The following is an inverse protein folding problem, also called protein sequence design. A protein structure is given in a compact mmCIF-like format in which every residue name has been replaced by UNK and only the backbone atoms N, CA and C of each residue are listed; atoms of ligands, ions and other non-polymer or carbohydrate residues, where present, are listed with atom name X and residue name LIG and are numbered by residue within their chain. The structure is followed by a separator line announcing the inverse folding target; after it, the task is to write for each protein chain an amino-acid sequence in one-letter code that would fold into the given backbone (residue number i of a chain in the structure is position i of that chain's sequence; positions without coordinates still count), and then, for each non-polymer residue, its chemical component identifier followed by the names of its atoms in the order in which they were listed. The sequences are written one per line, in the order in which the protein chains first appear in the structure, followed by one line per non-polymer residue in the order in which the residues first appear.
data_IF_612006093829
#
_entry.id   IF_612006093829
#
_cell.length_a   1.000
_cell.length_b   1.000
_cell.length_c   1.000
_cell.angle_alpha   90.00
_cell.angle_beta   90.00
_cell.angle_gamma   90.00
#
_symmetry.space_group_name_H-M   'P 1'
#
loop_
_entity.id
_entity.type
_entity.pdbx_description
1 polymer ?
#
# COMPACT_ATOMS: atom_id res chain seq x y z
N UNK A 1 -10.75 12.69 11.73
CA UNK A 1 -10.36 11.44 11.48
C UNK A 1 -9.05 12.84 10.20
N UNK A 2 -7.85 13.01 11.06
CA UNK A 2 -7.12 13.90 10.04
C UNK A 2 -6.39 12.82 8.29
N UNK A 3 -6.71 13.73 7.70
CA UNK A 3 -6.20 12.69 6.23
C UNK A 3 -4.82 13.11 6.07
N UNK A 4 -4.29 12.33 5.01
CA UNK A 4 -2.76 11.81 4.64
C UNK A 4 -2.42 13.40 5.30
N UNK A 5 -1.04 12.94 5.60
CA UNK A 5 0.37 14.19 6.04
C UNK A 5 1.25 14.68 5.01
N UNK A 6 1.56 15.40 4.45
CA UNK A 6 3.24 15.62 3.67
C UNK A 6 3.87 16.57 4.52
N UNK A 7 5.04 15.90 5.36
CA UNK A 7 6.38 16.07 5.58
C UNK A 7 7.20 16.59 4.69
N UNK A 8 7.47 17.95 4.61
CA UNK A 8 8.27 18.65 4.02
C UNK A 8 9.79 18.31 4.33
N UNK A 9 10.62 18.63 3.17
CA UNK A 9 12.63 18.64 3.35
C UNK A 9 13.03 19.49 4.39
N UNK A 10 12.03 20.82 4.78
CA UNK A 10 11.78 21.39 6.23
C UNK A 10 11.56 20.76 7.18
N UNK A 11 11.13 19.84 7.58
CA UNK A 11 10.29 19.15 8.66
C UNK A 11 8.91 20.21 8.72
N UNK A 12 8.39 20.66 7.78
CA UNK A 12 7.17 21.36 8.07
C UNK A 12 6.16 20.19 7.35
N UNK A 13 4.70 20.14 8.74
CA UNK A 13 3.89 19.43 7.90
C UNK A 13 2.84 20.15 7.55
N UNK A 14 2.15 19.63 6.41
CA UNK A 14 1.11 19.77 5.78
C UNK A 14 0.02 18.86 5.55
N UNK A 15 -0.85 18.89 6.35
CA UNK A 15 -2.12 18.31 6.13
C UNK A 15 -3.04 17.80 4.66
N UNK A 16 -2.98 16.43 3.58
CA UNK A 16 -3.65 16.47 2.88
C UNK A 16 -4.72 16.13 3.28
N UNK A 17 -5.84 17.34 2.83
CA UNK A 17 -7.08 16.88 3.02
C UNK A 17 -8.08 17.01 1.94
N UNK A 18 -9.42 15.90 1.50
CA UNK A 18 -10.28 16.43 0.58
C UNK A 18 -10.50 17.94 0.26
N UNK A 19 -10.64 18.73 -0.63
CA UNK A 19 -11.08 19.83 -0.88
C UNK A 19 -10.05 21.15 -0.92
N UNK A 20 -10.24 21.88 -1.90
CA UNK A 20 -9.67 22.70 -2.67
C UNK A 20 -8.45 22.73 -3.25
N UNK A 21 -7.49 23.16 -4.53
CA UNK A 21 -6.71 23.27 -4.81
C UNK A 21 -5.72 23.94 -4.29
N UNK A 22 -4.29 23.99 -3.71
CA UNK A 22 -3.40 24.33 -3.04
C UNK A 22 -2.08 24.31 -3.92
N UNK A 23 -1.24 25.16 -3.63
CA UNK A 23 0.01 25.15 -4.48
C UNK A 23 1.14 25.13 -3.37
N UNK A 24 2.11 24.78 -3.10
CA UNK A 24 3.27 24.98 -2.41
C UNK A 24 3.71 24.99 -3.38
N UNK A 25 5.71 25.78 -2.56
CA UNK A 25 6.91 25.96 -3.39
C UNK A 25 7.83 25.21 -2.09
N UNK A 26 8.75 24.53 -3.12
CA UNK A 26 9.76 23.91 -2.10
C UNK A 26 10.86 24.92 -2.24
N UNK A 27 12.07 24.55 -1.31
CA UNK A 27 13.25 25.31 -1.47
C UNK A 27 14.18 25.34 -2.31
N UNK A 28 13.77 24.27 -3.42
CA UNK A 28 14.43 23.90 -4.85
C UNK A 28 13.66 24.70 -5.64
N UNK A 29 12.67 25.59 -5.29
CA UNK A 29 11.56 25.91 -6.22
C UNK A 29 10.65 24.87 -6.65
N UNK A 30 10.65 23.75 -6.18
CA UNK A 30 9.67 22.85 -7.42
C UNK A 30 8.66 23.35 -6.31
N UNK A 31 7.41 22.85 -7.62
CA UNK A 31 6.13 23.10 -7.57
C UNK A 31 5.32 22.03 -7.41
N UNK A 32 4.64 22.26 -5.90
CA UNK A 32 3.60 20.98 -5.60
C UNK A 32 2.01 21.26 -5.40
N UNK A 33 1.48 20.60 -6.41
CA UNK A 33 0.10 21.10 -6.71
C UNK A 33 -0.73 19.93 -5.86
N UNK A 34 -1.34 19.93 -4.65
CA UNK A 34 -2.49 19.15 -4.03
C UNK A 34 -3.84 19.89 -4.82
N UNK A 35 -4.54 18.57 -5.15
CA UNK A 35 -5.63 18.76 -5.55
C UNK A 35 -6.81 17.59 -5.18
N UNK A 36 -7.61 17.88 -3.62
CA UNK A 36 -8.34 16.61 -3.75
C UNK A 36 -7.85 15.89 -3.03
N UNK A 37 -7.73 14.05 -3.27
CA UNK A 37 -6.94 13.50 -2.57
C UNK A 37 -5.54 12.92 -3.57
N UNK A 38 -5.05 14.15 -4.42
CA UNK A 38 -3.85 14.02 -5.54
C UNK A 38 -2.86 15.00 -5.20
N UNK A 39 -1.69 14.76 -5.13
CA UNK A 39 -0.14 15.39 -4.46
C UNK A 39 0.34 15.12 -6.32
N UNK A 40 0.73 16.44 -7.14
CA UNK A 40 1.57 16.59 -8.18
C UNK A 40 2.78 17.56 -7.93
N UNK A 41 3.75 16.65 -7.96
CA UNK A 41 5.73 17.34 -7.82
C UNK A 41 5.61 17.74 -10.09
N UNK A 42 5.48 18.99 -9.97
CA UNK A 42 5.56 20.15 -10.98
C UNK A 42 7.50 20.31 -11.61
N UNK A 43 8.22 19.80 -12.06
CA UNK A 43 9.28 19.71 -12.82
C UNK A 43 9.78 21.50 -13.01
N UNK A 44 10.51 21.63 -12.30
CA UNK A 44 11.17 23.24 -12.31
C UNK A 44 12.82 23.11 -12.82
N UNK A 45 13.13 23.67 -13.42
CA UNK A 45 14.77 23.78 -13.83
C UNK A 45 15.27 24.50 -12.85
N UNK A 46 15.62 24.59 -11.80
CA UNK A 46 16.91 24.64 -10.78
C UNK A 46 17.86 24.48 -11.12
N UNK A 47 19.06 25.67 -10.72
CA UNK A 47 20.42 25.83 -10.72
C UNK A 47 20.95 25.30 -9.90
N UNK A 48 20.97 24.76 -8.88
CA UNK A 48 21.33 23.88 -7.65
C UNK A 48 20.65 22.59 -7.59
N UNK A 49 21.18 21.10 -7.69
CA UNK A 49 20.70 20.35 -6.93
C UNK A 49 20.67 20.16 -5.26
N UNK A 50 19.79 20.61 -4.35
CA UNK A 50 19.84 19.97 -3.03
C UNK A 50 19.05 18.94 -2.76
N UNK A 51 19.38 18.32 -2.37
CA UNK A 51 18.74 16.87 -2.15
C UNK A 51 17.60 16.93 -1.07
N UNK A 52 16.47 16.66 -1.61
CA UNK A 52 15.51 17.42 -0.68
C UNK A 52 14.78 16.19 -0.54
N UNK A 53 14.10 15.66 0.43
CA UNK A 53 13.23 14.31 0.43
C UNK A 53 11.87 15.01 1.20
N UNK A 54 10.78 13.94 0.73
CA UNK A 54 9.98 14.50 1.31
C UNK A 54 9.39 13.11 2.02
N UNK A 55 7.89 13.20 2.72
CA UNK A 55 7.24 12.06 3.30
C UNK A 55 5.78 12.32 3.38
N UNK A 56 5.13 11.16 2.24
CA UNK A 56 3.54 11.37 2.63
C UNK A 56 3.22 10.04 3.98
N UNK A 57 2.57 10.82 4.52
CA UNK A 57 2.13 9.45 5.51
C UNK A 57 0.46 9.21 5.57
N UNK A 58 0.07 8.34 5.42
CA UNK A 58 -1.13 7.69 5.17
C UNK A 58 -2.07 7.06 7.06
N UNK A 59 -3.03 7.81 7.15
CA UNK A 59 -3.28 7.26 8.41
C UNK A 59 -4.13 5.80 8.27
N UNK A 60 -4.66 5.39 9.35
CA UNK A 60 -5.73 4.58 9.47
C UNK A 60 -7.59 4.96 8.77
N UNK A 61 -8.00 4.23 8.10
CA UNK A 61 -8.95 4.63 7.10
C UNK A 61 -8.86 5.66 6.13
N UNK A 62 -7.67 5.62 5.39
CA UNK A 62 -7.42 6.96 4.41
C UNK A 62 -6.48 5.74 3.66
N UNK A 63 -6.68 6.76 2.24
CA UNK A 63 -5.80 6.22 0.87
C UNK A 63 -5.42 7.96 0.35
N UNK A 64 -4.32 7.60 -0.44
CA UNK A 64 -3.70 8.65 -0.87
C UNK A 64 -3.28 9.06 -1.85
N UNK A 65 -3.07 9.26 -3.15
CA UNK A 65 -2.38 8.97 -4.20
C UNK A 65 -1.56 10.20 -4.39
N UNK A 66 -0.27 10.28 -5.12
CA UNK A 66 0.59 11.26 -5.59
C UNK A 66 0.85 11.01 -6.63
N UNK A 67 1.62 11.92 -7.64
CA UNK A 67 2.19 11.90 -8.91
C UNK A 67 3.73 12.79 -8.08
N UNK A 68 4.86 11.57 -8.63
CA UNK A 68 6.35 11.88 -8.31
C UNK A 68 6.83 12.43 -9.40
N UNK A 69 7.93 13.21 -9.29
CA UNK A 69 9.03 14.27 -9.96
C UNK A 69 9.07 13.33 -11.66
N UNK A 70 9.62 12.10 -11.79
CA UNK A 70 9.54 11.30 -12.67
C UNK A 70 8.04 11.54 -13.31
N UNK A 71 6.51 11.49 -12.99
CA UNK A 71 5.59 10.94 -13.53
C UNK A 71 5.15 9.39 -13.33
N UNK A 72 6.02 9.42 -12.45
CA UNK A 72 5.74 8.34 -11.56
C UNK A 72 3.96 7.96 -10.51
N UNK A 73 3.08 7.14 -11.24
CA UNK A 73 1.97 7.12 -10.08
C UNK A 73 2.01 6.56 -9.02
N UNK A 74 1.71 6.78 -7.55
CA UNK A 74 1.81 5.87 -6.69
C UNK A 74 0.26 6.26 -5.70
N UNK A 75 0.15 4.77 -5.62
CA UNK A 75 -1.44 5.34 -4.74
C UNK A 75 -0.56 4.50 -3.17
N UNK A 76 -1.31 5.15 -2.00
CA UNK A 76 -1.10 4.77 -0.92
C UNK A 76 -1.89 4.07 0.50
N UNK A 77 -2.04 2.81 0.54
CA UNK A 77 -3.23 2.29 1.12
C UNK A 77 -3.12 2.96 2.48
N UNK A 78 -3.90 2.51 3.68
CA UNK A 78 -3.66 3.02 5.23
C UNK A 78 -2.71 1.94 5.42
N UNK A 79 -2.51 3.10 6.82
CA UNK A 79 -1.18 3.04 7.75
C UNK A 79 0.31 2.64 6.79
N UNK A 80 0.36 3.60 6.34
CA UNK A 80 1.48 3.54 4.68
C UNK A 80 2.25 4.85 4.66
N UNK A 81 3.51 4.99 4.49
CA UNK A 81 3.98 5.84 4.35
C UNK A 81 5.07 5.62 2.86
N UNK A 82 5.28 6.77 2.23
CA UNK A 82 6.45 6.99 1.30
C UNK A 82 7.46 7.61 1.19
N UNK A 83 8.53 7.46 1.37
CA UNK A 83 9.54 8.26 1.42
C UNK A 83 10.33 9.05 0.31
N UNK A 84 10.59 10.10 -0.03
CA UNK A 84 10.83 9.65 -1.89
C UNK A 84 11.34 11.49 -2.13
N UNK A 85 12.65 11.54 -3.03
CA UNK A 85 13.34 12.68 -3.17
C UNK A 85 12.24 13.47 -3.61
N UNK A 86 12.10 14.83 -3.65
CA UNK A 86 11.79 15.38 -4.48
C UNK A 86 11.86 15.92 -5.98
N UNK A 87 13.15 15.77 -6.26
CA UNK A 87 13.47 15.20 -7.96
C UNK A 87 14.55 14.01 -7.74
N UNK A 88 14.52 13.52 -8.55
CA UNK A 88 14.99 12.19 -8.95
C UNK A 88 16.89 12.83 -9.74
N UNK A 89 18.00 12.93 -8.97
CA UNK A 89 18.86 12.89 -9.75
C UNK A 89 19.24 12.01 -10.94
N UNK A 90 20.80 12.27 -11.26
CA UNK A 90 20.95 11.61 -12.37
C UNK A 90 20.81 10.36 -12.43
N UNK A 91 20.85 9.74 -11.05
CA UNK A 91 21.07 8.26 -10.80
C UNK A 91 19.97 7.42 -10.52
N UNK A 92 19.89 6.24 -9.64
CA UNK A 92 18.54 5.55 -9.68
C UNK A 92 17.49 6.42 -9.01
N UNK A 93 16.17 5.71 -9.49
CA UNK A 93 14.73 6.99 -8.44
C UNK A 93 14.62 6.15 -7.58
N UNK A 94 15.64 6.49 -6.30
CA UNK A 94 15.09 5.23 -5.14
C UNK A 94 13.92 5.83 -4.69
N UNK A 95 13.18 5.44 -3.82
CA UNK A 95 11.85 5.42 -2.93
C UNK A 95 12.27 4.53 -1.63
N UNK A 96 11.26 4.87 -0.58
CA UNK A 96 11.35 4.36 0.48
C UNK A 96 9.71 3.58 0.90
N UNK A 97 9.33 2.71 1.00
CA UNK A 97 8.00 2.44 1.48
C UNK A 97 7.69 1.56 2.60
N UNK A 98 6.87 1.74 3.80
CA UNK A 98 6.41 1.08 4.83
C UNK A 98 4.23 1.09 4.45
N UNK A 99 4.02 -0.12 4.93
CA UNK A 99 2.90 -0.65 4.70
C UNK A 99 2.77 -1.12 3.10
N UNK A 100 1.33 -0.28 2.54
CA UNK A 100 1.25 -1.24 0.92
C UNK A 100 1.42 0.23 0.04
N UNK A 101 1.74 0.07 -1.14
CA UNK A 101 1.48 1.10 -2.02
C UNK A 101 1.64 0.21 -3.32
N UNK A 102 0.89 0.64 -4.21
CA UNK A 102 0.55 0.03 -5.52
C UNK A 102 1.73 1.91 -6.56
N UNK A 103 2.41 0.90 -7.22
CA UNK A 103 3.08 1.88 -8.43
C UNK A 103 2.85 1.68 -9.46
N UNK A 104 2.36 2.98 -10.41
CA UNK A 104 2.45 2.77 -12.28
C UNK A 104 3.63 3.25 -12.39
N UNK A 105 5.00 2.91 -12.41
CA UNK A 105 6.57 3.69 -13.02
C UNK A 105 6.18 3.93 -14.17
N UNK A 106 6.43 5.45 -14.18
CA UNK A 106 6.85 6.26 -15.33
C UNK A 106 8.20 5.12 -16.33
N UNK A 107 7.81 4.88 -17.86
CA UNK A 107 9.18 3.95 -18.52
C UNK A 107 10.07 5.20 -18.61
N UNK A 108 11.65 4.82 -18.25
CA UNK A 108 12.67 5.02 -18.12
C UNK A 108 13.62 4.26 -18.35
N UNK A 109 14.04 3.56 -19.41
CA UNK A 109 15.26 2.69 -19.99
C UNK A 109 16.46 2.80 -19.47
N UNK A 110 17.05 4.03 -18.91
CA UNK A 110 18.12 4.70 -18.89
C UNK A 110 18.70 4.07 -17.06
N UNK A 111 17.41 4.57 -16.16
CA UNK A 111 17.53 4.84 -14.88
C UNK A 111 16.07 3.83 -14.42
N UNK A 112 16.92 2.65 -13.43
CA UNK A 112 16.00 1.81 -13.22
C UNK A 112 15.18 3.07 -12.28
N UNK A 113 14.21 2.40 -11.70
CA UNK A 113 13.31 2.96 -10.21
C UNK A 113 13.31 1.70 -8.89
N UNK A 114 14.29 2.33 -7.93
CA UNK A 114 14.08 1.22 -6.55
C UNK A 114 13.14 1.37 -5.67
N UNK A 115 12.40 0.69 -5.30
CA UNK A 115 11.59 0.50 -4.18
C UNK A 115 12.00 0.13 -3.05
N UNK A 116 12.36 0.78 -2.06
CA UNK A 116 13.25 0.14 -0.56
C UNK A 116 11.99 -0.33 0.50
N UNK A 117 11.70 -1.58 1.01
CA UNK A 117 10.64 -1.89 1.82
C UNK A 117 11.48 -2.74 3.11
N UNK A 118 11.98 -2.53 4.11
CA UNK A 118 12.56 -3.10 5.06
C UNK A 118 13.39 -4.13 4.42
N UNK A 119 14.14 -5.03 4.15
CA UNK A 119 14.58 -6.08 3.75
C UNK A 119 14.48 -6.58 2.45
N UNK A 120 13.40 -6.21 1.89
CA UNK A 120 13.42 -6.20 -0.10
C UNK A 120 13.57 -4.89 -0.56
N UNK A 121 14.31 -5.04 -2.01
CA UNK A 121 14.58 -3.99 -3.00
C UNK A 121 13.75 -4.49 -4.11
N UNK A 122 12.79 -3.64 -5.12
CA UNK A 122 12.07 -3.82 -5.89
C UNK A 122 12.80 -3.27 -6.79
N UNK A 123 13.49 -3.58 -8.19
CA UNK A 123 14.10 -2.78 -9.26
C UNK A 123 13.02 -2.96 -10.66
N UNK A 124 12.64 -1.79 -11.16
CA UNK A 124 11.95 -1.23 -12.57
C UNK A 124 12.42 -0.81 -13.44
N UNK A 125 11.73 -0.85 -14.67
CA UNK A 125 12.21 0.41 -15.28
C UNK A 125 10.93 0.88 -16.12
N UNK A 126 9.70 0.54 -16.00
CA UNK A 126 8.38 1.10 -16.08
C UNK A 126 7.23 -0.10 -15.83
N UNK A 127 6.95 0.04 -15.20
CA UNK A 127 6.29 -1.33 -14.31
C UNK A 127 4.93 -0.75 -13.06
N UNK A 128 4.06 -1.71 -13.35
CA UNK A 128 3.34 -1.84 -12.55
C UNK A 128 2.68 -2.80 -11.82
N UNK A 129 3.01 -2.52 -10.24
CA UNK A 129 3.09 -3.87 -9.17
C UNK A 129 2.64 -3.04 -8.05
N UNK A 130 1.89 -4.14 -6.64
CA UNK A 130 1.71 -3.90 -6.08
C UNK A 130 2.93 -4.33 -5.03
N UNK A 131 3.34 -3.84 -3.71
CA UNK A 131 4.36 -3.78 -3.05
C UNK A 131 3.55 -3.79 -1.25
N UNK A 132 3.33 -4.86 -0.37
CA UNK A 132 3.07 -5.23 0.52
C UNK A 132 3.99 -5.44 1.72
N UNK A 133 4.39 -4.25 2.60
CA UNK A 133 5.25 -4.64 3.93
C UNK A 133 4.99 -3.88 5.21
N UNK A 134 3.83 -4.48 5.72
CA UNK A 134 3.20 -4.28 6.88
C UNK A 134 4.30 -4.41 7.57
N UNK A 135 4.52 -3.76 8.71
CA UNK A 135 5.18 -4.60 9.94
C UNK A 135 4.70 -5.70 10.84
N UNK A 136 3.20 -5.81 10.74
CA UNK A 136 2.48 -7.05 11.73
C UNK A 136 2.27 -7.95 10.55
N UNK A 137 2.38 -8.11 9.71
CA UNK A 137 2.74 -8.86 8.77
C UNK A 137 4.34 -9.81 8.93
N UNK A 138 4.19 -11.18 8.66
CA UNK A 138 5.43 -11.87 8.21
C UNK A 138 5.94 -12.18 7.10
N UNK A 139 5.39 -11.08 5.94
CA UNK A 139 6.09 -11.37 4.89
C UNK A 139 6.00 -9.75 3.97
N UNK A 140 6.74 -9.82 3.32
CA UNK A 140 6.81 -8.95 2.22
C UNK A 140 6.28 -9.38 1.12
N UNK A 141 4.98 -8.92 0.75
CA UNK A 141 4.64 -8.96 -0.92
C UNK A 141 5.21 -8.25 -1.88
N UNK A 142 5.38 -8.66 -2.93
CA UNK A 142 5.77 -8.01 -4.28
C UNK A 142 4.79 -8.24 -5.22
N UNK A 143 3.83 -7.67 -5.80
CA UNK A 143 2.92 -8.59 -6.89
C UNK A 143 3.08 -7.72 -8.38
N UNK A 144 3.40 -8.49 -9.21
CA UNK A 144 3.36 -7.50 -10.74
C UNK A 144 2.55 -7.48 -11.96
N UNK A 145 1.99 -6.60 -11.68
CA UNK A 145 0.92 -6.88 -12.43
C UNK A 145 0.99 -6.48 -14.12
N UNK A 146 1.76 -5.49 -14.54
CA UNK A 146 2.35 -5.26 -15.74
C UNK A 146 3.81 -4.70 -16.00
N UNK A 147 4.93 -5.46 -16.98
CA UNK A 147 5.71 -5.27 -17.13
C UNK A 147 7.02 -6.37 -16.90
N UNK A 148 8.62 -6.19 -15.74
CA UNK A 148 9.26 -6.96 -15.21
C UNK A 148 9.39 -6.34 -14.06
N UNK A 149 9.71 -7.13 -13.16
CA UNK A 149 10.44 -6.81 -11.88
C UNK A 149 11.78 -7.80 -11.12
N UNK A 150 12.49 -6.94 -11.13
CA UNK A 150 13.44 -7.81 -10.09
C UNK A 150 13.37 -7.54 -8.47
N UNK A 151 12.87 -8.46 -7.76
CA UNK A 151 13.03 -8.65 -6.58
C UNK A 151 14.09 -8.86 -6.02
N UNK A 152 14.72 -8.28 -4.71
CA UNK A 152 16.14 -9.02 -4.06
C UNK A 152 15.97 -8.44 -2.67
N UNK A 153 16.57 -9.59 -1.80
CA UNK A 153 16.62 -9.56 -0.39
C UNK A 153 17.83 -10.42 0.09
N UNK A 154 18.71 -9.59 0.50
CA UNK A 154 20.11 -9.54 0.94
C UNK A 154 20.57 -10.86 -0.55
N UNK A 155 20.70 -11.56 -0.28
CA UNK A 155 22.01 -12.30 -1.34
C UNK A 155 20.72 -13.26 -2.54
N UNK A 156 19.69 -13.23 -2.00
CA UNK A 156 18.39 -13.46 -3.08
C UNK A 156 17.86 -13.00 -3.43
N UNK A 157 17.45 -13.21 -5.33
CA UNK A 157 16.92 -12.54 -6.06
C UNK A 157 16.06 -13.27 -7.03
N UNK A 158 15.14 -12.66 -7.59
CA UNK A 158 13.91 -13.23 -8.21
C UNK A 158 13.29 -12.71 -9.65
N UNK A 159 13.06 -12.80 -10.78
CA UNK A 159 12.78 -12.11 -11.58
C UNK A 159 11.24 -12.26 -11.80
N UNK A 160 10.70 -11.49 -12.13
CA UNK A 160 8.98 -11.61 -11.66
C UNK A 160 8.11 -11.70 -13.53
N UNK A 161 7.25 -12.52 -13.67
CA UNK A 161 6.62 -12.29 -14.95
C UNK A 161 4.99 -11.49 -14.61
N UNK A 162 4.27 -10.73 -15.16
CA UNK A 162 3.16 -10.64 -14.98
C UNK A 162 2.18 -11.70 -14.11
N UNK A 163 1.41 -11.50 -13.70
CA UNK A 163 0.58 -12.69 -12.65
C UNK A 163 1.59 -13.78 -11.67
N UNK A 164 2.84 -12.92 -11.60
CA UNK A 164 3.54 -13.64 -9.97
C UNK A 164 3.29 -12.39 -9.21
N UNK A 165 4.15 -13.43 -7.84
CA UNK A 165 3.99 -12.40 -6.55
C UNK A 165 5.22 -13.37 -5.98
N UNK A 166 5.90 -12.88 -5.75
CA UNK A 166 7.23 -13.01 -4.28
C UNK A 166 6.87 -12.39 -3.38
N UNK A 167 7.63 -13.52 -2.29
CA UNK A 167 6.62 -13.31 -0.64
C UNK A 167 8.37 -13.80 0.01
N UNK A 168 8.79 -12.50 0.45
CA UNK A 168 9.73 -12.37 1.49
C UNK A 168 9.74 -12.34 2.69
N UNK A 169 9.93 -13.21 3.41
CA UNK A 169 9.58 -13.74 5.08
C UNK A 169 11.07 -12.57 5.63
N UNK A 170 10.27 -11.87 6.52
CA UNK A 170 10.94 -10.74 7.46
C UNK A 170 12.50 -11.37 7.98
N UNK A 171 12.54 -12.30 8.76
CA UNK A 171 13.26 -13.22 9.45
C UNK A 171 13.94 -13.97 8.26
N UNK A 172 13.86 -13.72 6.92
CA UNK A 172 14.84 -14.17 5.68
C UNK A 172 14.88 -15.73 5.67
N UNK A 173 13.72 -15.98 6.19
CA UNK A 173 13.77 -18.36 6.10
C UNK A 173 13.12 -18.24 4.83
N UNK A 174 12.02 -16.99 4.28
CA UNK A 174 10.81 -17.32 3.03
C UNK A 174 11.13 -16.48 2.11
N UNK A 175 11.39 -16.92 0.95
CA UNK A 175 11.31 -16.08 -0.67
C UNK A 175 11.16 -17.15 -1.75
N UNK A 176 10.30 -17.20 -1.86
CA UNK A 176 9.04 -17.90 -2.76
C UNK A 176 8.55 -16.96 -4.09
N UNK A 177 8.21 -18.03 -5.18
CA UNK A 177 7.50 -17.35 -6.18
C UNK A 177 6.00 -18.00 -6.34
N UNK A 178 4.95 -17.46 -6.97
CA UNK A 178 3.41 -18.12 -6.82
C UNK A 178 3.06 -17.12 -7.61
N UNK A 179 2.08 -18.03 -8.56
CA UNK A 179 1.44 -17.08 -9.82
C UNK A 179 0.00 -17.21 -8.69
N UNK A 180 -0.24 -15.88 -9.26
CA UNK A 180 -1.58 -15.54 -8.48
C UNK A 180 -2.51 -13.82 -9.18
N UNK A 181 -3.98 -14.03 -8.68
CA UNK A 181 -4.62 -13.29 -9.91
C UNK A 181 -4.08 -11.60 -9.45
N UNK A 182 -3.24 -11.41 -10.20
CA UNK A 182 -2.05 -10.11 -9.89
C UNK A 182 -3.32 -8.70 -9.81
N UNK A 183 -4.17 -8.64 -10.26
CA UNK A 183 -5.03 -7.61 -10.69
C UNK A 183 -6.06 -7.70 -8.76
N UNK A 184 -6.20 -8.51 -8.37
CA UNK A 184 -6.81 -8.55 -7.32
C UNK A 184 -6.40 -8.01 -6.08
N UNK A 185 -4.13 -8.31 -6.03
CA UNK A 185 -3.59 -7.54 -5.36
C UNK A 185 -4.04 -5.64 -5.66
N UNK A 186 -4.32 -4.97 -6.62
CA UNK A 186 -4.23 -3.80 -7.11
C UNK A 186 -6.02 -3.41 -6.84
N UNK A 187 -6.43 -4.42 -6.61
CA UNK A 187 -8.12 -3.79 -6.50
C UNK A 187 -8.35 -3.24 -5.70
N UNK A 188 -7.69 -2.67 -4.65
CA UNK A 188 -8.18 -1.60 -3.80
C UNK A 188 -7.76 -0.44 -4.12
N UNK A 189 -7.04 -0.15 -5.49
CA UNK A 189 -6.88 1.14 -6.13
C UNK A 189 -8.42 1.61 -6.59
N UNK A 190 -9.22 0.79 -6.95
CA UNK A 190 -10.45 0.84 -7.19
C UNK A 190 -11.53 0.66 -6.32
N UNK A 191 -11.20 0.96 -4.81
CA UNK A 191 -12.32 0.98 -3.57
C UNK A 191 -12.68 -0.62 -3.43
N UNK A 192 -11.98 -1.70 -3.58
CA UNK A 192 -12.39 -2.86 -3.97
C UNK A 192 -11.59 -3.93 -2.95
N UNK A 193 -12.16 -4.64 -1.93
CA UNK A 193 -11.56 -5.78 -1.34
C UNK A 193 -11.64 -6.75 -1.29
N UNK A 194 -10.63 -7.58 -2.46
CA UNK A 194 -10.81 -8.75 -2.73
C UNK A 194 -9.58 -9.49 -1.74
N UNK A 195 -10.19 -10.48 -1.55
CA UNK A 195 -10.00 -12.04 -0.66
C UNK A 195 -10.40 -12.97 -1.53
N UNK A 196 -8.83 -13.87 -1.67
CA UNK A 196 -8.62 -15.07 -2.30
C UNK A 196 -8.08 -16.21 -1.78
N UNK A 197 -8.55 -17.08 -1.34
CA UNK A 197 -8.29 -17.77 0.08
C UNK A 197 -7.47 -17.07 0.90
N UNK A 198 -8.01 -16.22 1.34
CA UNK A 198 -7.21 -15.69 2.51
C UNK A 198 -7.77 -15.86 3.88
N UNK A 199 -6.76 -15.85 5.31
CA UNK A 199 -7.37 -16.21 6.11
C UNK A 199 -8.06 -15.29 7.00
N UNK A 200 -8.97 -15.78 7.93
CA UNK A 200 -9.80 -15.05 8.79
C UNK A 200 -8.79 -13.62 9.89
N UNK A 201 -7.74 -14.01 10.20
CA UNK A 201 -6.86 -13.47 10.92
C UNK A 201 -6.19 -12.37 10.05
N UNK A 202 -6.13 -12.30 8.45
CA UNK A 202 -5.32 -11.62 7.53
C UNK A 202 -6.83 -10.56 7.32
N UNK A 203 -7.81 -11.22 6.47
CA UNK A 203 -8.84 -10.15 6.82
C UNK A 203 -9.37 -9.39 7.85
N UNK A 204 -9.08 -9.81 9.00
CA UNK A 204 -9.18 -8.86 10.23
C UNK A 204 -8.31 -7.65 10.53
N UNK A 205 -7.04 -7.81 9.92
CA UNK A 205 -6.11 -6.85 9.74
C UNK A 205 -6.05 -5.71 8.93
N UNK A 206 -6.84 -6.39 7.38
CA UNK A 206 -7.27 -4.98 6.41
C UNK A 206 -8.25 -4.67 6.78
N UNK A 207 -8.97 -5.20 7.34
CA UNK A 207 -10.50 -4.32 7.89
C UNK A 207 -10.15 -3.48 9.16
N UNK A 208 -9.67 -3.46 9.76
CA UNK A 208 -9.17 -2.55 10.98
C UNK A 208 -8.24 -1.77 10.37
N UNK A 209 -7.34 -2.07 9.62
CA UNK A 209 -6.59 -0.64 8.54
C UNK A 209 -7.91 0.45 8.22
N UNK A 210 -8.56 -0.61 7.31
CA UNK A 210 -8.91 0.37 6.51
C UNK A 210 -10.73 0.86 7.62
N UNK A 211 -11.27 0.37 7.99
CA UNK A 211 -12.31 1.09 8.78
C UNK A 211 -11.50 2.02 10.14
N UNK A 212 -10.13 1.90 10.53
CA UNK A 212 -9.65 2.44 11.92
C UNK A 212 -10.21 2.33 13.29
N UNK A 213 -10.73 0.44 13.45
CA UNK A 213 -11.21 -0.11 14.66
C UNK A 213 -10.19 -1.01 14.29
N UNK A 214 -10.14 -1.62 16.10
CA UNK A 214 -9.21 -3.06 16.12
C UNK A 214 -10.69 -4.40 15.85
N UNK A 215 -10.57 -4.92 14.88
CA UNK A 215 -11.27 -6.16 14.55
C UNK A 215 -10.48 -7.48 14.62
N UNK A 216 -11.57 -8.28 15.51
CA UNK A 216 -10.06 -9.60 16.02
C UNK A 216 -11.51 -11.03 16.06
N UNK A 217 -10.61 -11.88 15.56
CA UNK A 217 -11.38 -13.37 15.43
C UNK A 217 -11.66 -13.70 16.68
N UNK A 218 -13.18 -14.63 16.85
CA UNK A 218 -13.22 -15.30 17.73
C UNK A 218 -13.79 -16.71 17.60
N UNK A 219 -13.33 -17.88 18.43
CA UNK A 219 -14.26 -18.96 18.16
C UNK A 219 -13.57 -20.11 17.24
N UNK A 220 -12.43 -19.51 16.31
CA UNK A 220 -11.84 -20.97 15.31
C UNK A 220 -10.51 -20.13 15.49
N UNK A 221 -9.72 -21.43 15.13
CA UNK A 221 -8.26 -20.93 14.59
C UNK A 221 -8.59 -20.06 13.07
N UNK A 222 -8.30 -18.85 13.38
CA UNK A 222 -8.24 -17.56 12.62
C UNK A 222 -7.24 -17.52 11.63
N UNK A 223 -6.50 -18.85 11.43
CA UNK A 223 -5.10 -19.12 10.44
C UNK A 223 -5.83 -20.32 9.29
N UNK A 224 -6.82 -21.03 10.26
CA UNK A 224 -7.35 -21.82 9.24
C UNK A 224 -8.60 -21.78 8.06
N UNK A 225 -9.37 -20.65 8.81
CA UNK A 225 -10.64 -20.41 8.19
C UNK A 225 -10.29 -19.61 7.26
N UNK A 226 -11.21 -19.89 6.09
CA UNK A 226 -10.67 -18.71 4.75
C UNK A 226 -11.79 -18.16 4.00
N UNK A 227 -11.53 -17.23 3.07
CA UNK A 227 -12.61 -16.72 2.13
C UNK A 227 -12.00 -16.25 1.22
N UNK A 228 -13.02 -16.58 0.29
CA UNK A 228 -12.87 -15.79 -1.00
C UNK A 228 -14.35 -15.07 -1.33
N UNK A 229 -13.72 -14.20 -1.88
CA UNK A 229 -15.23 -12.79 -1.79
C UNK A 229 -14.70 -11.43 -2.44
N UNK A 230 -15.27 -10.68 -3.47
CA UNK A 230 -14.95 -9.31 -3.76
C UNK A 230 -15.89 -8.47 -3.01
N UNK A 231 -15.56 -7.67 -2.25
CA UNK A 231 -16.71 -6.01 -1.46
C UNK A 231 -16.06 -5.17 -2.03
N UNK A 232 -16.94 -4.12 -1.78
CA UNK A 232 -16.44 -2.58 -1.96
C UNK A 232 -16.18 -1.96 -0.75
N UNK A 233 -15.27 -1.12 -0.45
CA UNK A 233 -14.36 -0.49 0.48
C UNK A 233 -14.98 0.53 1.32
N UNK A 234 -16.06 1.45 0.11
CA UNK A 234 -16.43 2.87 0.52
C UNK A 234 -17.67 2.00 1.29
N UNK A 235 -18.26 1.03 1.76
CA UNK A 235 -19.47 0.74 2.64
C UNK A 235 -18.67 1.14 4.01
N UNK A 236 -19.93 1.00 5.08
CA UNK A 236 -19.78 1.06 6.16
C UNK A 236 -19.40 -0.28 6.88
N UNK A 237 -18.65 -0.12 8.07
CA UNK A 237 -18.29 -1.06 8.90
C UNK A 237 -19.40 -2.01 9.11
N UNK A 238 -20.91 -1.60 9.60
CA UNK A 238 -22.13 -2.06 9.46
C UNK A 238 -22.64 -2.76 8.09
N UNK A 239 -22.58 -2.35 7.06
CA UNK A 239 -22.28 -3.06 5.54
C UNK A 239 -22.12 -4.15 5.63
N UNK A 240 -20.86 -3.96 5.70
CA UNK A 240 -19.62 -5.04 5.76
C UNK A 240 -20.00 -6.74 6.64
N UNK A 241 -20.26 -5.75 7.83
CA UNK A 241 -20.68 -7.13 8.55
C UNK A 241 -21.93 -7.52 8.29
N UNK A 242 -22.90 -7.07 7.75
CA UNK A 242 -24.00 -7.52 7.05
C UNK A 242 -23.62 -8.33 5.97
N UNK A 243 -22.64 -7.86 5.10
CA UNK A 243 -22.05 -9.05 4.29
C UNK A 243 -21.28 -10.39 4.69
N UNK A 244 -20.62 -10.19 5.64
CA UNK A 244 -19.88 -11.26 6.40
C UNK A 244 -21.27 -12.46 7.06
N UNK A 245 -21.90 -11.45 7.67
CA UNK A 245 -23.27 -12.39 8.48
C UNK A 245 -24.06 -13.27 7.32
N UNK A 246 -24.27 -12.85 6.16
CA UNK A 246 -24.63 -13.29 4.98
C UNK A 246 -24.15 -14.82 4.66
N UNK A 247 -23.49 -15.04 5.45
CA UNK A 247 -22.53 -16.38 5.10
C UNK A 247 -23.03 -17.03 6.26
N UNK A 248 -23.79 -17.22 6.96
CA UNK A 248 -24.61 -17.68 8.33
C UNK A 248 -23.12 -18.55 9.03
N UNK A 249 -21.95 -18.40 8.55
CA UNK A 249 -21.18 -18.48 9.61
C UNK A 249 -19.94 -17.70 10.82
N UNK A 250 -20.52 -16.29 10.04
CA UNK A 250 -20.01 -15.21 10.69
C UNK A 250 -21.01 -14.01 11.46
N UNK A 251 -20.91 -13.84 12.64
CA UNK A 251 -21.69 -12.84 13.33
C UNK A 251 -20.02 -11.43 13.41
N UNK A 252 -20.75 -10.23 13.53
CA UNK A 252 -20.01 -9.03 13.94
C UNK A 252 -20.47 -9.05 15.44
N UNK A 253 -19.91 -8.87 16.35
CA UNK A 253 -20.51 -7.78 17.53
C UNK A 253 -19.52 -7.02 18.19
N UNK A 254 -19.95 -6.01 18.78
CA UNK A 254 -19.12 -5.43 19.58
C UNK A 254 -18.85 -5.09 21.15
N UNK A 255 -17.92 -5.32 21.40
CA UNK A 255 -17.37 -5.32 22.70
C UNK A 255 -16.13 -4.67 23.12
N UNK A 256 -16.14 -3.54 23.88
CA UNK A 256 -14.95 -2.88 24.58
C UNK A 256 -14.49 -1.71 23.62
N UNK A 257 -14.90 -1.63 22.32
CA UNK A 257 -14.98 -0.40 21.59
C UNK A 257 -13.72 -1.38 20.64
N UNK A 258 -13.90 -2.94 20.58
CA UNK A 258 -13.44 -3.47 19.40
C UNK A 258 -14.59 -4.04 18.46
N UNK A 259 -14.36 -5.02 17.53
CA UNK A 259 -15.42 -5.28 16.37
C UNK A 259 -14.95 -6.58 16.69
N UNK A 260 -15.48 -7.88 17.04
CA UNK A 260 -15.47 -9.55 17.66
C UNK A 260 -16.24 -9.81 16.12
N UNK A 261 -15.33 -10.63 15.57
CA UNK A 261 -16.28 -11.68 14.23
C UNK A 261 -16.04 -12.82 14.73
N UNK A 262 -17.30 -13.42 15.49
CA UNK A 262 -17.62 -14.46 15.68
C UNK A 262 -18.31 -15.77 14.78
N UNK A 263 -17.14 -16.64 14.29
CA UNK A 263 -17.26 -17.85 13.45
C UNK A 263 -17.99 -18.87 14.19
N UNK A 264 -19.07 -19.13 13.70
CA UNK A 264 -19.62 -20.05 14.54
C UNK A 264 -19.24 -21.50 13.47
N UNK A 265 -18.87 -22.47 14.31
CA UNK A 265 -18.55 -23.64 13.73
C UNK A 265 -19.92 -24.82 13.31
N UNK A 266 -20.23 -24.46 12.36
CA UNK A 266 -21.45 -25.59 11.78
C UNK A 266 -21.01 -27.34 12.32
N UNK A 267 -21.63 -27.36 14.05
CA UNK A 267 -21.11 -28.93 14.63
C UNK A 267 -21.94 -29.82 13.63
N UNK A 268 -20.93 -30.65 12.87
CA UNK A 268 -21.09 -31.75 11.88
C UNK A 268 -20.46 -33.17 12.93
#
# INVERSE_FOLDING_TARGET
VRGAVLTLSSGENVALEAGGRRMLVEQDGTRLEIAGEELAYHKVEAEQEIPMTNTVTVPRGKEFSLRLSDGTQVWLNSESSLVFPVRFGDGPREVTVTGEAYFDVAHDASRRFVVHADTVSVSVYGTAFNISSYADEGTIETTLVRGSVEVRSGHRRAMLQPGQQARVGREGAIFDVRQVAAEDYAAWTRGLFTFNDETIASICRKLSRWYGVEIVPRGVDADKVRYTGVVKRYETFAEMARLLARTDQIRADVEEGKIVLCIDRDDD
#
